data_IF_120689661087
#
_entry.id   IF_120689661087
#
_cell.length_a   1.000
_cell.length_b   1.000
_cell.length_c   1.000
_cell.angle_alpha   90.00
_cell.angle_beta   90.00
_cell.angle_gamma   90.00
#
_symmetry.space_group_name_H-M   'P 1'
#
loop_
_entity.id
_entity.type
_entity.pdbx_description
1 polymer ?
#
# COMPACT_ATOMS: atom_id res chain seq x y z
N UNK A 1 2.61 35.32 8.92
CA UNK A 1 2.85 33.68 9.35
C UNK A 1 1.50 33.39 10.49
N UNK A 2 1.06 33.03 10.09
CA UNK A 2 -0.23 32.55 11.56
C UNK A 2 -0.91 31.10 10.98
N UNK A 3 -1.19 30.62 11.55
CA UNK A 3 -2.02 29.07 11.48
C UNK A 3 -3.43 29.32 11.78
N UNK A 4 -4.45 28.98 11.02
CA UNK A 4 -5.47 27.49 11.70
C UNK A 4 -6.76 27.83 10.77
N UNK A 5 -7.42 26.44 10.24
CA UNK A 5 -8.60 26.15 10.73
C UNK A 5 -8.90 24.52 10.80
N UNK A 6 -8.98 23.73 11.58
CA UNK A 6 -9.72 22.40 11.80
C UNK A 6 -10.95 22.62 10.75
N UNK A 7 -11.42 21.58 9.70
CA UNK A 7 -12.64 20.79 10.06
C UNK A 7 -13.28 19.65 9.40
N UNK A 8 -14.04 18.74 10.81
CA UNK A 8 -14.27 17.13 10.31
C UNK A 8 -15.34 17.37 9.51
N UNK A 9 -15.96 15.83 8.91
CA UNK A 9 -16.86 15.57 8.09
C UNK A 9 -16.33 15.64 6.92
N UNK A 10 -17.21 15.14 5.72
CA UNK A 10 -16.85 15.30 4.24
C UNK A 10 -16.42 16.27 3.71
N UNK A 11 -15.21 16.21 3.35
CA UNK A 11 -13.96 16.96 2.69
C UNK A 11 -12.84 17.40 3.55
N UNK A 12 -12.33 16.68 4.55
CA UNK A 12 -10.76 16.94 4.95
C UNK A 12 -9.78 16.21 4.35
N UNK A 13 -8.92 16.87 3.49
CA UNK A 13 -7.54 16.09 3.30
C UNK A 13 -6.92 15.54 4.64
N UNK A 14 -6.15 14.36 4.45
CA UNK A 14 -5.51 14.06 5.37
C UNK A 14 -4.16 15.05 5.54
N UNK A 15 -3.60 15.14 6.24
CA UNK A 15 -2.28 15.95 6.54
C UNK A 15 -1.13 14.53 5.98
N UNK A 16 -0.02 14.75 5.14
CA UNK A 16 0.67 13.72 4.82
C UNK A 16 1.28 12.91 5.73
N UNK A 17 1.63 13.63 7.03
CA UNK A 17 1.98 12.70 8.49
C UNK A 17 1.13 11.30 9.19
N UNK A 18 -0.12 12.05 8.31
CA UNK A 18 -1.17 11.18 8.92
C UNK A 18 -1.63 10.10 8.25
N UNK A 19 -1.04 9.77 6.73
CA UNK A 19 -1.18 8.74 5.82
C UNK A 19 -0.74 7.94 6.02
N UNK A 20 0.74 8.20 6.74
CA UNK A 20 1.80 7.13 7.20
C UNK A 20 0.78 6.48 8.94
N UNK A 21 -0.80 6.53 9.14
CA UNK A 21 -0.91 6.42 10.71
C UNK A 21 -1.58 4.91 10.65
N UNK A 22 -1.25 4.21 10.86
CA UNK A 22 -2.08 3.16 10.61
C UNK A 22 -3.07 3.24 12.20
N UNK A 23 -4.14 3.72 12.08
CA UNK A 23 -4.91 4.11 13.33
C UNK A 23 -5.70 2.99 13.99
N UNK A 24 -6.09 1.87 13.40
CA UNK A 24 -6.57 0.55 13.90
C UNK A 24 -5.49 -0.48 14.82
N UNK A 25 -4.04 -0.26 13.96
CA UNK A 25 -3.44 -0.63 15.03
C UNK A 25 -2.53 -0.05 15.66
N UNK A 26 -2.17 1.18 15.74
CA UNK A 26 -1.75 2.26 16.57
C UNK A 26 -0.21 2.19 16.42
N UNK A 27 0.15 2.66 15.01
CA UNK A 27 1.87 2.12 14.70
C UNK A 27 1.95 3.48 13.65
N UNK A 28 2.69 3.88 13.31
CA UNK A 28 3.58 4.81 11.90
C UNK A 28 4.77 3.85 11.72
N UNK A 29 5.44 3.85 10.91
CA UNK A 29 6.53 3.43 10.12
C UNK A 29 7.65 4.59 10.55
N UNK A 30 9.08 4.21 10.66
CA UNK A 30 9.80 5.09 11.13
C UNK A 30 10.06 5.94 9.53
N UNK A 31 10.87 6.87 9.27
CA UNK A 31 10.87 8.00 8.59
C UNK A 31 11.89 7.25 7.17
N UNK A 32 12.51 6.61 7.03
CA UNK A 32 13.11 5.94 6.10
C UNK A 32 12.61 5.16 5.56
N UNK A 33 11.89 5.95 3.95
CA UNK A 33 10.68 5.02 3.42
C UNK A 33 10.63 5.23 2.40
N UNK A 34 10.99 4.52 1.25
CA UNK A 34 11.43 4.79 -0.19
C UNK A 34 10.41 4.43 -0.79
N UNK A 35 9.63 5.92 -1.71
CA UNK A 35 8.60 5.32 -2.61
C UNK A 35 9.21 4.33 -4.10
N UNK A 36 8.30 3.36 -4.38
CA UNK A 36 8.94 2.70 -5.23
C UNK A 36 7.69 2.56 -6.58
N UNK A 37 5.87 2.54 -5.86
CA UNK A 37 5.33 2.89 -7.24
C UNK A 37 4.04 3.19 -6.82
N UNK A 38 3.84 4.26 -7.31
CA UNK A 38 2.01 5.27 -7.37
C UNK A 38 1.38 4.71 -8.40
N UNK A 39 0.08 5.07 -7.58
CA UNK A 39 -1.20 4.65 -8.58
C UNK A 39 -1.93 6.03 -9.32
N UNK A 40 -1.11 7.32 -9.11
CA UNK A 40 -1.42 8.59 -10.03
C UNK A 40 -2.71 9.08 -9.71
N UNK A 41 -3.25 8.26 -8.12
CA UNK A 41 -4.77 8.81 -7.32
C UNK A 41 -4.28 9.20 -5.82
N UNK A 42 -2.67 9.04 -5.58
CA UNK A 42 -2.55 9.58 -4.25
C UNK A 42 -2.45 8.21 -3.47
N UNK A 43 -2.17 6.67 -4.16
CA UNK A 43 -1.92 5.99 -3.05
C UNK A 43 -0.19 5.05 -3.80
N UNK A 44 0.37 5.17 -2.22
CA UNK A 44 1.99 4.84 -2.68
C UNK A 44 2.29 3.59 -2.02
N UNK A 45 3.42 2.54 -2.82
CA UNK A 45 3.64 1.80 -2.16
C UNK A 45 5.14 2.21 -1.57
N UNK A 46 5.99 1.87 -0.59
CA UNK A 46 6.96 2.30 0.36
C UNK A 46 7.90 1.00 0.64
N UNK A 47 8.77 0.87 0.13
CA UNK A 47 9.56 0.15 0.73
C UNK A 47 10.78 0.39 1.81
N UNK A 48 10.50 0.12 3.00
CA UNK A 48 10.78 0.68 4.43
C UNK A 48 12.21 -0.01 4.75
N UNK A 49 13.13 1.28 5.21
CA UNK A 49 14.34 1.23 4.90
C UNK A 49 15.43 1.28 6.20
N UNK A 50 14.48 1.72 7.44
CA UNK A 50 14.49 1.51 8.82
C UNK A 50 14.96 0.76 9.34
N UNK A 51 16.88 0.75 9.05
CA UNK A 51 17.46 -0.72 9.49
C UNK A 51 17.33 -0.66 11.03
N UNK A 52 17.75 -1.79 11.31
CA UNK A 52 17.39 -2.68 12.84
C UNK A 52 16.00 -2.97 13.21
N UNK A 53 15.23 -2.46 12.37
CA UNK A 53 13.61 -2.65 13.04
C UNK A 53 13.22 -4.28 12.28
N UNK A 54 12.25 -4.85 12.54
CA UNK A 54 11.38 -6.03 11.89
C UNK A 54 11.14 -5.76 10.78
N UNK A 55 10.54 -4.43 10.61
CA UNK A 55 9.99 -4.06 9.05
C UNK A 55 10.97 -3.80 8.16
N UNK A 56 11.95 -3.62 8.24
CA UNK A 56 13.29 -3.58 7.76
C UNK A 56 13.02 -4.29 6.05
N UNK A 57 12.95 -3.65 4.87
CA UNK A 57 12.70 -4.14 4.10
C UNK A 57 11.45 -4.56 3.30
N UNK A 58 10.20 -4.50 4.13
CA UNK A 58 8.98 -4.70 3.74
C UNK A 58 8.48 -3.17 3.47
N UNK A 59 6.82 -3.96 2.65
CA UNK A 59 6.01 -3.44 1.63
C UNK A 59 4.94 -2.46 2.52
N UNK A 60 5.08 -1.21 2.70
CA UNK A 60 4.15 0.07 3.38
C UNK A 60 3.41 0.46 2.42
N UNK A 61 2.14 0.10 2.75
CA UNK A 61 1.22 0.70 1.11
C UNK A 61 0.26 1.81 2.41
N UNK A 62 0.06 2.96 1.73
CA UNK A 62 -0.59 4.22 1.94
C UNK A 62 -1.99 4.49 0.99
N UNK A 63 -2.58 4.81 1.28
CA UNK A 63 -3.91 5.61 0.50
C UNK A 63 -4.36 6.61 0.98
N UNK A 64 -5.27 7.25 -0.08
CA UNK A 64 -5.83 8.73 0.70
C UNK A 64 -7.06 8.07 1.39
N UNK A 65 -7.75 7.18 0.93
CA UNK A 65 -9.23 6.54 1.34
C UNK A 65 -9.59 5.38 1.67
N UNK A 66 -10.11 5.26 2.91
CA UNK A 66 -10.68 3.64 2.93
C UNK A 66 -10.43 2.65 3.27
N UNK A 67 -8.85 2.73 4.04
CA UNK A 67 -8.66 2.10 4.65
C UNK A 67 -7.01 2.20 5.59
N UNK A 68 -6.70 2.02 6.73
CA UNK A 68 -5.72 2.29 7.29
C UNK A 68 -4.41 1.86 6.65
N UNK A 69 -3.26 2.97 6.27
CA UNK A 69 -2.25 2.56 5.98
C UNK A 69 -1.28 0.89 6.60
N UNK A 70 -0.81 0.28 5.76
CA UNK A 70 -0.26 -1.01 7.15
C UNK A 70 1.06 -1.81 5.89
N UNK A 71 1.62 -2.82 6.29
CA UNK A 71 2.47 -3.45 5.46
C UNK A 71 1.44 -4.50 4.88
N UNK A 72 2.08 -4.65 3.33
CA UNK A 72 1.53 -5.94 2.22
C UNK A 72 2.11 -6.68 2.32
N UNK A 73 3.27 -6.46 1.97
CA UNK A 73 4.71 -7.59 1.53
C UNK A 73 5.68 -7.57 2.59
N UNK A 74 6.11 -9.21 2.33
CA UNK A 74 7.58 -8.80 3.07
C UNK A 74 8.87 -8.28 2.29
N UNK A 75 8.70 -8.17 1.20
CA UNK A 75 10.01 -7.22 0.01
C UNK A 75 9.36 -7.17 -0.97
N UNK A 76 10.08 -6.48 -1.66
CA UNK A 76 10.24 -6.27 -3.04
C UNK A 76 9.98 -7.52 -4.18
N UNK A 77 11.04 -8.21 -3.40
CA UNK A 77 11.18 -9.51 -4.02
C UNK A 77 9.61 -10.29 -3.92
N UNK A 78 9.74 -10.80 -2.51
CA UNK A 78 7.67 -11.23 -2.23
C UNK A 78 7.00 -10.51 -3.35
N UNK A 79 6.63 -9.36 -3.26
CA UNK A 79 5.89 -8.71 -4.54
C UNK A 79 5.68 -8.99 -5.60
N UNK A 80 7.25 -9.09 -6.21
CA UNK A 80 7.20 -9.69 -7.46
C UNK A 80 7.09 -10.76 -7.87
N UNK A 81 7.27 -12.14 -7.07
CA UNK A 81 6.70 -13.39 -7.26
C UNK A 81 5.58 -13.51 -7.14
N UNK A 82 4.73 -12.58 -6.34
CA UNK A 82 2.93 -12.75 -6.04
C UNK A 82 2.66 -12.22 -7.41
N UNK A 83 3.10 -11.03 -7.91
CA UNK A 83 2.47 -10.38 -9.56
C UNK A 83 2.63 -11.65 -10.08
N UNK A 84 4.15 -12.01 -10.43
CA UNK A 84 4.37 -13.02 -11.48
C UNK A 84 3.71 -14.33 -11.73
N UNK A 85 3.47 -14.83 -10.10
CA UNK A 85 2.40 -16.15 -10.23
C UNK A 85 1.06 -15.83 -10.15
N UNK A 86 0.21 -14.81 -9.99
CA UNK A 86 -1.07 -13.76 -10.56
C UNK A 86 -1.17 -14.47 -12.08
N UNK A 87 -0.29 -13.98 -12.90
CA UNK A 87 0.07 -13.70 -14.31
C UNK A 87 0.52 -15.35 -14.87
N UNK A 88 1.26 -16.14 -14.08
CA UNK A 88 1.30 -17.61 -14.36
C UNK A 88 0.13 -18.34 -14.52
N UNK A 89 -0.90 -17.69 -13.55
CA UNK A 89 -1.71 -18.69 -13.09
C UNK A 89 -2.98 -17.93 -13.76
N UNK A 90 -3.29 -17.50 -14.21
CA UNK A 90 -4.01 -15.99 -14.80
C UNK A 90 -5.44 -15.46 -14.09
N UNK A 91 -4.63 -15.79 -12.30
CA UNK A 91 -5.15 -14.54 -11.54
C UNK A 91 -5.59 -13.18 -12.23
N UNK A 92 -4.32 -12.96 -12.67
CA UNK A 92 -4.47 -11.58 -13.81
C UNK A 92 -4.24 -11.79 -15.10
N UNK A 93 -5.09 -11.44 -15.77
CA UNK A 93 -5.37 -11.21 -16.91
C UNK A 93 -5.88 -10.40 -18.12
N UNK A 94 -5.80 -10.40 -19.51
CA UNK A 94 -6.20 -9.44 -20.65
C UNK A 94 -7.90 -9.99 -20.54
N UNK A 95 -8.71 -8.89 -20.10
CA UNK A 95 -9.60 -9.34 -20.27
C UNK A 95 -10.66 -9.25 -22.24
N UNK A 96 -11.70 -9.44 -22.51
CA UNK A 96 -12.54 -9.33 -23.84
C UNK A 96 -12.19 -7.87 -24.08
N UNK A 97 -12.15 -6.74 -23.45
CA UNK A 97 -12.13 -5.37 -23.60
C UNK A 97 -10.59 -4.87 -24.22
N UNK A 98 -10.07 -5.69 -23.75
CA UNK A 98 -8.34 -5.58 -24.18
C UNK A 98 -7.56 -4.67 -22.78
N UNK A 99 -8.07 -4.47 -22.15
CA UNK A 99 -7.42 -4.31 -20.66
C UNK A 99 -6.89 -5.31 -19.53
N UNK A 100 -6.48 -4.79 -18.65
CA UNK A 100 -5.88 -5.71 -17.44
C UNK A 100 -7.01 -5.57 -16.67
N UNK A 101 -7.57 -7.15 -16.12
CA UNK A 101 -7.82 -7.33 -14.97
C UNK A 101 -7.71 -8.81 -14.30
N UNK A 102 -8.57 -8.69 -12.93
CA UNK A 102 -8.19 -9.68 -11.98
C UNK A 102 -8.86 -10.33 -11.15
N UNK A 103 -9.17 -11.28 -11.12
CA UNK A 103 -9.50 -12.09 -9.82
C UNK A 103 -9.11 -11.98 -8.57
N UNK A 104 -9.51 -10.80 -8.01
CA UNK A 104 -9.59 -10.13 -6.46
C UNK A 104 -9.60 -11.25 -5.73
N UNK A 105 -10.62 -12.11 -5.65
CA UNK A 105 -10.26 -13.01 -4.61
C UNK A 105 -9.37 -14.37 -4.31
N UNK A 106 -9.14 -14.75 -5.84
CA UNK A 106 -7.95 -15.21 -6.17
C UNK A 106 -6.48 -14.66 -5.85
N UNK A 107 -6.58 -13.30 -6.30
CA UNK A 107 -5.20 -12.50 -5.74
C UNK A 107 -5.30 -12.35 -4.15
N UNK A 108 -6.65 -12.16 -3.22
CA UNK A 108 -5.79 -11.67 -1.72
C UNK A 108 -6.02 -13.34 -0.91
N UNK A 109 -5.86 -14.43 -1.52
CA UNK A 109 -5.84 -15.64 -1.25
C UNK A 109 -4.16 -16.48 -1.72
N UNK A 110 -4.17 -15.56 -2.75
CA UNK A 110 -2.39 -15.99 -3.07
C UNK A 110 -1.91 -14.72 -2.66
N UNK A 111 -2.11 -13.30 -2.32
CA UNK A 111 -0.97 -12.71 -1.22
C UNK A 111 -1.13 -13.05 0.00
N UNK A 112 -2.27 -13.50 0.73
CA UNK A 112 -2.58 -14.28 2.33
C UNK A 112 -2.14 -15.44 2.41
N UNK A 113 -1.23 -16.04 1.25
CA UNK A 113 -1.21 -17.88 1.59
C UNK A 113 0.58 -17.60 2.33
N UNK A 114 1.01 -16.88 3.67
CA UNK A 114 1.65 -16.59 3.95
C UNK A 114 1.88 -17.11 5.74
#
# INVERSE_FOLDING_TARGET
MAVYVNMPAKGKSMEFPDSFHNWTRDFRPGKQLFPFLEDGAGNCYWVDLNEGTTDYGRIFWTNTFGTDPDYTHESLTDMFEIIAKAYLTGIMFVGEDGYLDCDFDAFDKLSNTK
#
